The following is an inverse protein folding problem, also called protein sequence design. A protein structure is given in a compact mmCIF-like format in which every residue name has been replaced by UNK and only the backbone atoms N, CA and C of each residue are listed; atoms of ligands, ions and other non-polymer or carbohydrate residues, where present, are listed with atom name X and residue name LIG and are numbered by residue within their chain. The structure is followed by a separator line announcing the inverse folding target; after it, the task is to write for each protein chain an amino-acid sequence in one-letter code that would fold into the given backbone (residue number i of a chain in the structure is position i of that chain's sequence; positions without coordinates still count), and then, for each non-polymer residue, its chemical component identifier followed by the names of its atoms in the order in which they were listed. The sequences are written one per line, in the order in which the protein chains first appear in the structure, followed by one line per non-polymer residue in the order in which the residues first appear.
data_IF_722609396808
#
_entry.id   IF_722609396808
#
_cell.length_a   1.000
_cell.length_b   1.000
_cell.length_c   1.000
_cell.angle_alpha   90.00
_cell.angle_beta   90.00
_cell.angle_gamma   90.00
#
_symmetry.space_group_name_H-M   'P 1'
#
loop_
_entity.id
_entity.type
_entity.pdbx_description
1 polymer ?
#
# COMPACT_ATOMS: atom_id res chain seq x y z
N UNK A 1 46.63 -11.90 -31.57
CA UNK A 1 45.81 -11.99 -30.89
C UNK A 1 45.28 -11.94 -30.16
N UNK A 2 44.59 -11.67 -29.95
CA UNK A 2 43.97 -11.72 -29.75
C UNK A 2 43.69 -11.29 -29.00
N UNK A 3 43.15 -11.10 -28.79
CA UNK A 3 42.09 -10.85 -28.39
C UNK A 3 41.15 -10.36 -27.90
N UNK A 4 41.17 -9.96 -27.06
CA UNK A 4 40.43 -9.82 -26.69
C UNK A 4 39.14 -9.21 -26.07
N UNK A 5 38.63 -9.39 -25.93
CA UNK A 5 38.10 -8.91 -25.35
C UNK A 5 37.09 -8.23 -24.97
N UNK A 6 36.64 -8.76 -24.48
CA UNK A 6 35.81 -8.39 -23.88
C UNK A 6 35.61 -8.01 -22.87
N UNK A 7 34.80 -7.63 -23.01
CA UNK A 7 34.36 -7.83 -22.45
C UNK A 7 33.41 -7.08 -22.23
N UNK A 8 32.90 -7.10 -21.59
CA UNK A 8 32.01 -6.92 -21.32
C UNK A 8 31.33 -6.29 -20.30
N UNK A 9 30.93 -6.46 -20.32
CA UNK A 9 30.14 -6.04 -19.61
C UNK A 9 29.17 -5.45 -19.18
N UNK A 10 28.34 -5.63 -18.74
CA UNK A 10 27.59 -5.53 -18.47
C UNK A 10 27.07 -4.95 -17.70
N UNK A 11 26.36 -4.91 -17.32
CA UNK A 11 25.55 -4.56 -16.45
C UNK A 11 24.70 -4.16 -16.18
N UNK A 12 23.81 -3.92 -15.60
CA UNK A 12 22.99 -4.32 -15.22
C UNK A 12 21.95 -3.57 -14.49
N UNK A 13 21.47 -3.36 -14.62
CA UNK A 13 21.28 -2.77 -13.59
C UNK A 13 20.28 -2.59 -12.89
N UNK A 14 19.52 -2.79 -12.63
CA UNK A 14 18.49 -2.25 -12.28
C UNK A 14 18.11 -2.07 -11.90
N UNK A 15 17.66 -1.75 -11.21
CA UNK A 15 16.54 -1.44 -10.56
C UNK A 15 15.88 -1.46 -10.41
N UNK A 16 15.11 -0.70 -10.22
CA UNK A 16 14.02 -0.90 -9.73
C UNK A 16 13.44 -0.15 -8.38
N UNK A 17 14.01 -0.42 -7.51
CA UNK A 17 13.91 -0.55 -6.73
C UNK A 17 13.24 0.93 -6.42
N UNK A 18 12.69 1.63 -6.99
CA UNK A 18 12.67 2.94 -6.21
C UNK A 18 11.22 3.07 -5.68
N UNK A 19 10.34 1.95 -6.41
CA UNK A 19 9.13 2.11 -5.99
C UNK A 19 9.12 1.43 -4.52
N UNK A 20 10.25 1.15 -4.22
CA UNK A 20 10.07 0.54 -2.43
C UNK A 20 8.84 1.28 -1.67
N UNK A 21 7.90 2.09 -1.81
CA UNK A 21 7.21 3.39 -1.01
C UNK A 21 6.15 2.32 -1.48
N UNK A 22 5.75 1.71 -2.75
CA UNK A 22 4.52 1.42 -3.45
C UNK A 22 4.28 -0.20 -2.60
N UNK A 23 3.48 -0.20 -2.13
CA UNK A 23 2.85 -1.59 -1.81
C UNK A 23 2.21 -2.92 -2.27
N UNK A 24 3.29 -3.55 -2.68
CA UNK A 24 2.38 -4.37 -3.39
C UNK A 24 1.83 -5.98 -3.21
N UNK A 25 0.64 -5.71 -3.04
CA UNK A 25 -0.08 -6.62 -2.69
C UNK A 25 -0.75 -7.84 -4.08
N UNK A 26 -1.41 -9.07 -3.47
CA UNK A 26 -1.48 -10.03 -4.86
C UNK A 26 -2.80 -10.28 -4.39
N UNK A 27 -3.58 -8.92 -4.99
CA UNK A 27 -5.06 -9.43 -4.82
C UNK A 27 -5.66 -10.40 -5.40
N UNK A 28 -6.67 -11.24 -4.78
CA UNK A 28 -7.70 -12.17 -5.66
C UNK A 28 -8.05 -11.84 -6.71
N UNK A 29 -8.68 -10.80 -7.30
CA UNK A 29 -9.40 -10.18 -8.59
C UNK A 29 -9.22 -8.62 -8.60
N UNK A 30 -9.92 -8.25 -9.42
CA UNK A 30 -9.76 -6.79 -9.46
C UNK A 30 -11.09 -5.84 -8.34
N UNK A 31 -12.04 -7.11 -8.11
CA UNK A 31 -12.82 -6.31 -6.92
C UNK A 31 -12.76 -6.10 -6.23
N UNK A 32 -11.32 -6.95 -5.75
CA UNK A 32 -10.38 -7.13 -4.43
C UNK A 32 -9.15 -5.93 -4.30
N UNK A 33 -8.74 -5.35 -5.45
CA UNK A 33 -8.10 -4.48 -5.53
C UNK A 33 -8.97 -3.01 -5.84
N UNK A 34 -9.73 -2.74 -6.71
CA UNK A 34 -10.66 -1.96 -6.43
C UNK A 34 -11.05 -1.53 -4.85
N UNK A 35 -11.40 -2.29 -4.21
CA UNK A 35 -12.21 -2.04 -2.79
C UNK A 35 -11.04 -1.46 -2.34
N UNK A 36 -9.75 -2.64 -2.21
CA UNK A 36 -8.31 -1.95 -1.46
C UNK A 36 -8.15 -0.66 -1.81
N UNK A 37 -8.04 -0.28 -2.78
CA UNK A 37 -7.73 1.23 -3.11
C UNK A 37 -9.06 2.61 -2.85
N UNK A 38 -10.35 2.25 -2.66
CA UNK A 38 -10.89 2.92 -2.34
C UNK A 38 -11.06 3.37 -0.89
N UNK A 39 -11.27 2.16 -0.22
CA UNK A 39 -10.86 1.89 1.29
C UNK A 39 -9.81 2.80 1.71
N UNK A 40 -8.30 2.96 1.42
CA UNK A 40 -7.47 3.02 1.62
C UNK A 40 -7.26 4.81 1.13
N UNK A 41 -8.10 5.28 0.19
CA UNK A 41 -8.37 6.86 0.04
C UNK A 41 -9.13 7.36 0.45
N UNK A 42 -10.37 6.77 0.99
CA UNK A 42 -11.66 7.12 1.91
C UNK A 42 -11.12 7.50 3.20
N UNK A 43 -10.46 6.40 3.50
CA UNK A 43 -9.76 6.41 5.48
C UNK A 43 -8.39 7.23 5.17
N UNK A 44 -8.44 7.97 6.62
CA UNK A 44 -7.61 8.68 7.41
C UNK A 44 -6.91 8.07 7.69
N UNK A 45 -5.45 8.75 7.44
CA UNK A 45 -4.41 8.27 8.38
C UNK A 45 -4.26 9.64 9.95
N UNK A 46 -4.69 8.74 10.52
CA UNK A 46 -4.52 9.12 12.40
C UNK A 46 -3.41 9.92 12.74
N UNK A 47 -2.36 9.62 12.35
CA UNK A 47 -1.37 10.15 12.75
C UNK A 47 -0.22 10.77 11.70
N UNK A 48 -1.50 11.25 10.56
CA UNK A 48 -0.42 11.98 9.44
C UNK A 48 -0.99 12.84 9.32
N UNK A 49 -0.52 13.87 8.59
CA UNK A 49 -0.78 15.38 8.25
C UNK A 49 -1.73 15.32 7.17
N UNK A 50 -3.06 15.07 7.61
CA UNK A 50 -4.18 15.37 6.51
C UNK A 50 -3.68 14.31 5.08
N UNK A 51 -3.61 13.57 5.51
CA UNK A 51 -3.66 12.33 4.41
C UNK A 51 -4.22 11.39 4.36
N UNK A 52 -4.15 10.60 3.25
CA UNK A 52 -5.37 8.95 3.24
C UNK A 52 -4.67 8.35 3.55
N UNK A 53 -4.96 7.27 3.80
CA UNK A 53 -3.79 5.91 4.53
C UNK A 53 -3.20 5.91 2.70
N UNK A 54 -3.91 5.86 1.33
CA UNK A 54 -3.19 5.88 -0.02
C UNK A 54 -1.93 6.17 0.48
N UNK A 55 -2.15 7.29 0.26
CA UNK A 55 -1.08 8.57 -0.07
C UNK A 55 0.47 8.87 1.11
N UNK A 56 -0.12 8.17 2.09
CA UNK A 56 0.96 8.41 3.20
C UNK A 56 1.98 7.51 3.45
N UNK A 57 3.51 8.16 3.34
CA UNK A 57 5.05 7.31 3.34
C UNK A 57 4.86 6.95 5.20
N UNK A 58 4.31 7.45 5.70
CA UNK A 58 4.77 7.21 7.29
C UNK A 58 4.37 5.64 7.56
N UNK A 59 5.09 5.35 8.31
CA UNK A 59 5.24 3.59 8.83
C UNK A 59 3.58 3.17 9.35
N UNK A 60 2.95 4.32 10.17
CA UNK A 60 1.82 3.45 10.29
C UNK A 60 0.95 3.69 9.59
N UNK A 61 0.61 4.53 8.24
CA UNK A 61 0.05 4.17 7.29
C UNK A 61 0.58 3.11 5.95
N UNK A 62 1.39 2.80 6.43
CA UNK A 62 2.11 1.44 5.46
C UNK A 62 1.30 0.12 6.32
N UNK A 63 1.26 0.15 7.35
CA UNK A 63 0.82 -0.96 8.98
C UNK A 63 -0.65 -0.76 8.40
N UNK A 64 -1.56 0.23 8.41
CA UNK A 64 -2.97 0.22 7.91
C UNK A 64 -3.29 -0.08 6.10
N UNK A 65 -2.36 0.07 5.66
CA UNK A 65 -2.54 -0.21 3.95
C UNK A 65 -2.57 -2.16 4.18
N UNK A 66 -1.73 -2.49 5.18
CA UNK A 66 -0.86 -3.83 5.46
C UNK A 66 -3.10 -4.70 5.76
N UNK A 67 -3.10 -4.11 7.33
CA UNK A 67 -4.17 -4.58 7.64
C UNK A 67 -5.43 -4.57 6.67
N UNK A 68 -5.70 -3.58 6.00
CA UNK A 68 -6.66 -3.11 5.43
C UNK A 68 -6.89 -4.52 4.09
N UNK A 69 -5.39 -4.74 3.74
CA UNK A 69 -5.12 -5.50 2.83
C UNK A 69 -5.67 -7.49 3.23
N UNK A 70 -5.29 -7.38 4.23
CA UNK A 70 -5.68 -8.30 4.90
C UNK A 70 -6.78 -8.71 5.23
N UNK A 71 -7.55 -7.57 6.32
CA UNK A 71 -9.09 -7.80 6.38
C UNK A 71 -9.64 -8.10 4.92
N UNK A 72 -9.36 -7.75 3.69
CA UNK A 72 -9.98 -7.82 2.78
C UNK A 72 -9.63 -9.43 2.11
N UNK A 73 -8.85 -10.17 2.28
CA UNK A 73 -8.37 -11.42 1.87
C UNK A 73 -8.77 -12.19 2.90
N UNK A 74 -9.41 -11.64 3.87
CA UNK A 74 -10.55 -13.14 4.85
C UNK A 74 -11.92 -12.85 4.39
N UNK A 75 -12.31 -11.83 3.51
CA UNK A 75 -13.71 -11.91 2.98
C UNK A 75 -14.20 -10.53 3.46
N UNK A 76 -13.76 -10.03 4.17
CA UNK A 76 -14.21 -9.36 5.23
C UNK A 76 -15.36 -7.88 4.48
N UNK A 77 -16.65 -7.48 4.84
CA UNK A 77 -16.64 -6.30 3.87
C UNK A 77 -16.53 -4.99 4.16
N UNK A 78 -16.72 -3.90 3.55
CA UNK A 78 -16.19 -2.77 3.48
C UNK A 78 -17.18 -2.30 4.61
N UNK A 79 -17.77 -2.22 5.14
CA UNK A 79 -18.10 -1.61 6.50
C UNK A 79 -17.77 -2.50 7.76
N UNK A 80 -17.41 -3.64 7.93
CA UNK A 80 -16.51 -4.30 8.68
C UNK A 80 -14.90 -3.72 8.87
N UNK A 81 -14.61 -3.36 7.59
CA UNK A 81 -13.20 -2.56 7.90
C UNK A 81 -12.94 -1.30 8.77
N UNK A 82 -14.05 -0.50 8.26
CA UNK A 82 -14.21 0.59 8.10
C UNK A 82 -14.59 0.59 10.25
N UNK A 83 -15.34 -0.36 10.58
CA UNK A 83 -15.59 -0.15 11.94
C UNK A 83 -14.55 -0.82 12.59
N UNK A 84 -13.84 -1.41 12.22
CA UNK A 84 -12.45 -2.02 12.62
C UNK A 84 -11.37 -0.67 12.89
N UNK A 85 -11.50 -0.32 12.07
CA UNK A 85 -10.68 1.14 11.97
C UNK A 85 -10.61 2.41 12.87
N UNK A 86 -12.21 2.63 13.07
CA UNK A 86 -12.71 3.43 13.65
C UNK A 86 -12.63 3.04 15.06
N UNK A 87 -13.34 1.95 15.54
CA UNK A 87 -12.93 1.04 16.84
C UNK A 87 -10.94 1.14 17.16
N UNK A 88 -10.28 1.03 16.75
CA UNK A 88 -8.94 1.01 17.30
C UNK A 88 -8.29 2.01 17.06
N UNK A 89 -8.86 3.18 16.12
CA UNK A 89 -7.98 4.67 15.58
C UNK A 89 -8.76 5.84 16.19
N UNK A 90 -10.20 5.48 16.10
CA UNK A 90 -11.20 6.78 16.83
C UNK A 90 -11.61 7.31 15.29
N UNK A 91 -12.64 8.24 15.35
CA UNK A 91 -13.53 8.84 14.04
C UNK A 91 -13.06 9.44 13.34
N UNK A 92 -11.90 9.60 13.66
CA UNK A 92 -10.88 10.57 12.91
C UNK A 92 -10.72 10.12 11.65
N UNK A 93 -10.84 8.80 11.61
CA UNK A 93 -10.12 7.77 10.40
C UNK A 93 -11.40 8.41 9.58
N UNK A 94 -12.70 8.59 9.80
CA UNK A 94 -13.10 8.78 8.74
C UNK A 94 -13.74 9.97 8.12
N UNK A 95 -13.22 11.20 8.71
CA UNK A 95 -13.13 12.33 8.57
C UNK A 95 -12.68 12.56 7.04
N UNK A 96 -13.70 13.43 6.53
CA UNK A 96 -12.93 13.99 5.00
C UNK A 96 -13.62 15.30 4.85
N UNK A 97 -12.32 16.67 5.10
CA UNK A 97 -12.54 18.29 5.33
C UNK A 97 -13.13 18.06 4.23
#
# INVERSE_FOLDING_TARGET
MSRFLCGTLLVLCSASAAQAAIDAYAFKDEVERARYTELTRELRCPKCQNQDIADSNAPIAADLRKEIFRMLDEGQSNQQIIDFMVDRYGEFVRYKP
#
